data_IF_972631138028
#
_entry.id   IF_972631138028
#
_cell.length_a   1.000
_cell.length_b   1.000
_cell.length_c   1.000
_cell.angle_alpha   90.00
_cell.angle_beta   90.00
_cell.angle_gamma   90.00
#
_symmetry.space_group_name_H-M   'P 1'
#
loop_
_entity.id
_entity.type
_entity.pdbx_description
1 polymer ?
#
# COMPACT_ATOMS: atom_id res chain seq x y z
N UNK A 1 -45.33 172.99 117.50
CA UNK A 1 -45.58 171.47 117.09
C UNK A 1 -46.12 171.11 115.81
N UNK A 2 -45.21 170.31 115.17
CA UNK A 2 -45.83 169.64 113.86
C UNK A 2 -45.86 170.59 112.46
N UNK A 3 -44.42 170.81 111.80
CA UNK A 3 -44.22 170.80 110.39
C UNK A 3 -43.21 170.70 109.88
N UNK A 4 -41.86 170.07 110.48
CA UNK A 4 -40.82 170.15 109.57
C UNK A 4 -40.15 168.61 109.15
N UNK A 5 -41.25 167.50 109.60
CA UNK A 5 -40.69 166.48 108.97
C UNK A 5 -40.65 165.75 107.94
N UNK A 6 -41.15 166.60 107.19
CA UNK A 6 -41.92 166.41 105.69
C UNK A 6 -40.23 166.64 104.81
N UNK A 7 -39.71 167.40 105.33
CA UNK A 7 -38.92 167.54 103.98
C UNK A 7 -37.85 166.63 103.90
N UNK A 8 -37.61 165.82 104.76
CA UNK A 8 -36.44 164.93 104.73
C UNK A 8 -36.75 163.71 104.08
N UNK A 9 -38.33 163.73 104.11
CA UNK A 9 -38.73 162.37 103.24
C UNK A 9 -38.98 162.29 101.86
N UNK A 10 -38.77 163.50 101.44
CA UNK A 10 -38.62 164.11 100.05
C UNK A 10 -37.37 163.58 99.34
N UNK A 11 -36.60 164.05 99.89
CA UNK A 11 -35.05 163.79 99.56
C UNK A 11 -34.98 162.40 99.50
N UNK A 12 -35.12 161.68 100.44
CA UNK A 12 -34.97 160.22 100.70
C UNK A 12 -35.32 159.21 99.63
N UNK A 13 -37.02 160.11 98.64
CA UNK A 13 -37.42 159.35 97.99
C UNK A 13 -37.15 159.79 96.91
N UNK A 14 -36.36 161.19 96.26
CA UNK A 14 -36.26 161.28 95.40
C UNK A 14 -34.87 160.45 95.03
N UNK A 15 -34.33 160.27 95.74
CA UNK A 15 -32.71 159.15 96.09
C UNK A 15 -33.67 157.67 95.62
N UNK A 16 -34.28 157.09 96.29
CA UNK A 16 -34.95 155.96 95.81
C UNK A 16 -35.27 155.48 94.20
N UNK A 17 -36.33 156.91 93.74
CA UNK A 17 -36.49 156.91 93.00
C UNK A 17 -35.77 156.89 92.00
N UNK A 18 -34.45 157.71 91.56
CA UNK A 18 -33.38 157.57 90.58
C UNK A 18 -32.45 156.22 90.94
N UNK A 19 -32.89 156.00 92.62
CA UNK A 19 -31.78 154.39 91.90
C UNK A 19 -32.97 153.09 91.87
N UNK A 20 -34.46 153.28 91.63
CA UNK A 20 -35.13 152.15 91.09
C UNK A 20 -34.83 152.35 89.29
N UNK A 21 -35.14 153.88 88.81
CA UNK A 21 -34.99 154.76 87.92
C UNK A 21 -34.08 153.86 87.32
N UNK A 22 -32.40 153.75 88.10
CA UNK A 22 -31.40 153.57 87.42
C UNK A 22 -31.11 151.63 86.87
N UNK A 23 -32.39 151.54 88.26
CA UNK A 23 -32.14 149.86 88.11
C UNK A 23 -33.18 149.17 87.37
N UNK A 24 -34.35 150.41 86.98
CA UNK A 24 -35.33 149.93 85.65
C UNK A 24 -34.67 149.94 83.96
N UNK A 25 -33.50 150.85 84.10
CA UNK A 25 -32.59 151.30 82.78
C UNK A 25 -31.80 150.42 82.84
N UNK A 26 -30.93 149.56 83.98
CA UNK A 26 -29.98 148.22 84.37
C UNK A 26 -30.35 147.38 83.55
N UNK A 27 -32.10 147.23 84.30
CA UNK A 27 -33.33 146.05 83.85
C UNK A 27 -33.77 145.63 82.34
N UNK A 28 -33.68 147.42 81.95
CA UNK A 28 -34.12 146.90 80.83
C UNK A 28 -32.46 147.10 79.55
N UNK A 29 -31.66 147.01 80.07
CA UNK A 29 -30.73 146.70 79.45
C UNK A 29 -30.39 145.45 79.32
N UNK A 30 -30.69 144.57 80.99
CA UNK A 30 -30.26 143.48 81.07
C UNK A 30 -31.53 142.38 80.17
N UNK A 31 -32.31 143.19 79.75
CA UNK A 31 -33.69 142.46 78.89
C UNK A 31 -33.60 142.61 77.89
N UNK A 32 -33.01 144.07 76.92
CA UNK A 32 -32.21 143.74 75.63
C UNK A 32 -31.23 143.16 75.36
N UNK A 33 -30.10 142.61 76.22
CA UNK A 33 -29.16 141.72 76.25
C UNK A 33 -29.56 139.97 76.23
N UNK A 34 -30.67 139.84 76.90
CA UNK A 34 -31.53 138.48 76.84
C UNK A 34 -31.96 138.56 75.80
N UNK A 35 -32.36 139.33 74.94
CA UNK A 35 -33.79 139.32 74.00
C UNK A 35 -32.62 139.23 72.68
N UNK A 36 -31.18 139.50 72.92
CA UNK A 36 -30.50 139.28 71.60
C UNK A 36 -29.87 137.66 71.74
N UNK A 37 -29.66 137.70 72.66
CA UNK A 37 -28.99 136.12 73.06
C UNK A 37 -30.09 135.07 72.58
N UNK A 38 -31.68 135.46 73.11
CA UNK A 38 -32.49 134.80 72.84
C UNK A 38 -32.54 134.24 71.18
N UNK A 39 -32.61 135.39 70.16
CA UNK A 39 -32.85 135.62 68.98
C UNK A 39 -31.57 134.97 68.59
N UNK A 40 -30.25 135.25 68.75
CA UNK A 40 -28.73 134.58 68.59
C UNK A 40 -28.93 133.23 68.46
N UNK A 41 -29.85 132.71 69.60
CA UNK A 41 -29.95 130.90 69.98
C UNK A 41 -31.46 130.79 69.41
N UNK A 42 -32.40 131.53 68.83
CA UNK A 42 -32.82 131.26 67.56
C UNK A 42 -32.31 130.80 66.36
N UNK A 43 -31.75 131.67 65.91
CA UNK A 43 -30.75 131.75 64.42
C UNK A 43 -30.03 130.49 64.59
N UNK A 44 -29.07 130.44 65.72
CA UNK A 44 -28.59 128.86 65.28
C UNK A 44 -29.23 127.82 65.18
N UNK A 45 -30.52 127.37 66.29
CA UNK A 45 -31.47 126.77 66.38
C UNK A 45 -32.02 126.30 64.98
N UNK A 46 -32.53 127.50 64.33
CA UNK A 46 -33.31 126.98 63.09
C UNK A 46 -31.98 126.56 61.77
N UNK A 47 -30.75 127.28 61.85
CA UNK A 47 -29.43 126.73 61.19
C UNK A 47 -29.47 125.34 61.41
N UNK A 48 -29.53 124.65 62.73
CA UNK A 48 -29.36 123.60 63.26
C UNK A 48 -30.18 122.35 62.80
N UNK A 49 -31.79 122.97 62.41
CA UNK A 49 -33.07 122.24 61.81
C UNK A 49 -32.82 122.30 60.46
N UNK A 50 -32.39 123.67 60.29
CA UNK A 50 -32.07 123.10 58.76
C UNK A 50 -31.06 122.15 58.11
N UNK A 51 -29.81 122.28 58.46
CA UNK A 51 -28.99 121.05 58.53
C UNK A 51 -29.55 119.83 58.98
N UNK A 52 -29.72 119.83 60.19
CA UNK A 52 -30.92 118.38 60.50
C UNK A 52 -31.51 117.96 59.31
N UNK A 53 -32.88 118.74 58.69
CA UNK A 53 -33.61 118.54 57.89
C UNK A 53 -32.85 117.60 56.24
N UNK A 54 -31.94 118.64 55.97
CA UNK A 54 -31.13 118.11 55.05
C UNK A 54 -30.44 117.12 55.16
N UNK A 55 -29.39 116.43 56.37
CA UNK A 55 -29.29 115.49 56.99
C UNK A 55 -30.28 114.00 56.70
N UNK A 56 -31.67 114.07 57.42
CA UNK A 56 -32.68 113.44 57.28
C UNK A 56 -33.37 112.99 55.75
N UNK A 57 -33.48 114.29 55.07
CA UNK A 57 -33.61 113.90 53.34
C UNK A 57 -32.12 112.80 52.83
N UNK A 58 -31.05 113.47 53.20
CA UNK A 58 -29.66 112.51 52.93
C UNK A 58 -30.00 110.91 53.20
N UNK A 59 -30.42 110.71 53.95
CA UNK A 59 -30.41 109.60 54.61
C UNK A 59 -31.66 108.57 54.49
N UNK A 60 -32.81 109.53 54.21
CA UNK A 60 -34.08 108.67 53.20
C UNK A 60 -33.99 108.62 52.00
N UNK A 61 -33.21 109.68 51.35
CA UNK A 61 -32.71 109.18 49.78
C UNK A 61 -31.66 107.90 49.86
N UNK A 62 -30.40 107.74 50.48
CA UNK A 62 -29.56 106.29 50.96
C UNK A 62 -30.47 105.40 51.35
N UNK A 63 -31.43 105.25 52.11
CA UNK A 63 -32.58 103.94 52.40
C UNK A 63 -33.37 103.74 51.18
N UNK A 64 -33.97 104.54 50.27
CA UNK A 64 -34.43 104.34 49.39
C UNK A 64 -33.50 103.61 48.28
N UNK A 65 -32.41 104.14 48.33
CA UNK A 65 -31.63 103.66 47.11
C UNK A 65 -31.09 102.16 47.55
N UNK A 66 -31.08 102.36 48.59
CA UNK A 66 -30.51 100.43 49.30
C UNK A 66 -31.98 99.27 49.11
N UNK A 67 -32.96 100.12 49.33
CA UNK A 67 -34.10 99.36 49.07
C UNK A 67 -34.45 98.80 47.55
N UNK A 68 -33.61 99.50 46.75
CA UNK A 68 -33.67 99.60 45.12
C UNK A 68 -32.96 97.84 44.98
N UNK A 69 -31.64 98.76 45.33
CA UNK A 69 -30.59 97.68 44.97
C UNK A 69 -31.11 96.61 45.89
N UNK A 70 -31.39 96.51 46.85
CA UNK A 70 -32.05 94.55 47.70
C UNK A 70 -32.80 94.05 46.53
N UNK A 71 -33.66 95.19 46.42
CA UNK A 71 -34.78 94.45 45.23
C UNK A 71 -34.15 93.98 43.74
N UNK A 72 -33.23 94.66 43.35
CA UNK A 72 -32.43 94.34 42.27
C UNK A 72 -31.63 93.43 42.67
N UNK A 73 -30.95 92.80 43.98
CA UNK A 73 -30.25 91.58 43.99
C UNK A 73 -31.29 90.28 44.12
N UNK A 74 -32.40 90.91 44.66
CA UNK A 74 -33.33 89.91 44.82
C UNK A 74 -34.24 88.91 43.37
N UNK A 75 -34.16 90.19 42.26
CA UNK A 75 -34.75 89.73 41.23
C UNK A 75 -33.48 88.86 40.21
N UNK A 76 -31.74 89.59 40.64
CA UNK A 76 -30.83 88.84 39.68
C UNK A 76 -30.55 87.21 40.50
N UNK A 77 -30.74 87.10 41.70
CA UNK A 77 -31.04 85.63 42.83
C UNK A 77 -31.40 84.72 42.04
N UNK A 78 -33.00 85.40 41.80
CA UNK A 78 -34.18 84.34 41.46
C UNK A 78 -33.80 83.89 40.05
N UNK A 79 -33.09 84.99 38.92
CA UNK A 79 -32.96 85.17 37.18
C UNK A 79 -31.63 83.90 37.63
N UNK A 80 -31.05 83.65 38.49
CA UNK A 80 -29.79 83.09 38.68
C UNK A 80 -29.89 81.70 39.06
N UNK A 81 -31.06 81.98 39.96
CA UNK A 81 -31.46 80.03 40.45
C UNK A 81 -32.05 79.68 39.36
N UNK A 82 -33.08 80.48 38.58
CA UNK A 82 -33.66 79.51 37.29
C UNK A 82 -32.96 79.60 36.37
N UNK A 83 -31.53 80.03 35.90
CA UNK A 83 -30.73 79.63 35.32
C UNK A 83 -29.73 78.46 35.61
N UNK A 84 -29.52 78.71 36.48
CA UNK A 84 -29.29 77.24 37.24
C UNK A 84 -29.78 75.78 37.39
N UNK A 85 -31.08 75.88 37.31
CA UNK A 85 -32.11 74.89 37.52
C UNK A 85 -32.21 74.33 36.19
N UNK A 86 -32.33 75.66 35.02
CA UNK A 86 -32.42 75.27 33.76
C UNK A 86 -30.82 74.36 32.88
N UNK A 87 -29.81 74.63 33.64
CA UNK A 87 -28.83 74.32 33.40
C UNK A 87 -28.66 72.85 34.07
N UNK A 88 -29.16 72.43 34.84
CA UNK A 88 -29.09 71.46 35.67
C UNK A 88 -29.85 70.43 34.99
N UNK A 89 -31.29 70.71 34.37
CA UNK A 89 -31.95 69.88 33.73
C UNK A 89 -31.56 69.39 32.05
N UNK A 90 -30.84 70.29 31.41
CA UNK A 90 -30.03 70.04 30.69
C UNK A 90 -28.76 68.92 30.82
N UNK A 91 -28.27 69.03 32.28
CA UNK A 91 -27.24 68.41 32.36
C UNK A 91 -27.31 66.85 32.33
N UNK A 92 -28.31 66.84 33.21
CA UNK A 92 -29.48 65.21 33.76
C UNK A 92 -29.86 64.88 32.16
N UNK A 93 -30.41 65.38 31.64
CA UNK A 93 -31.34 65.16 30.26
C UNK A 93 -29.62 64.74 29.32
N UNK A 94 -28.30 65.26 29.24
CA UNK A 94 -27.58 64.95 28.38
C UNK A 94 -27.12 63.41 29.13
N UNK A 95 -26.55 62.98 30.37
CA UNK A 95 -26.19 62.31 31.16
C UNK A 95 -26.62 60.71 30.48
N UNK A 96 -28.55 61.07 30.93
CA UNK A 96 -29.28 60.17 30.38
C UNK A 96 -29.31 59.65 28.91
N UNK A 97 -29.11 60.64 27.98
CA UNK A 97 -28.86 60.23 26.61
C UNK A 97 -27.45 59.85 26.14
N UNK A 98 -26.36 60.15 27.18
CA UNK A 98 -24.57 59.33 26.82
C UNK A 98 -24.78 58.22 27.39
N UNK A 99 -25.42 57.66 28.63
CA UNK A 99 -25.46 56.49 29.05
C UNK A 99 -26.76 55.36 27.95
N UNK A 100 -27.18 55.72 27.20
CA UNK A 100 -28.13 54.98 26.43
C UNK A 100 -27.16 55.04 25.07
N UNK A 101 -26.74 56.13 24.37
CA UNK A 101 -25.57 55.82 23.24
C UNK A 101 -24.13 54.78 23.84
N UNK A 102 -23.67 54.55 24.94
CA UNK A 102 -23.12 53.80 25.57
C UNK A 102 -23.86 52.09 25.85
N UNK A 103 -24.66 52.21 25.99
CA UNK A 103 -25.88 51.31 25.93
C UNK A 103 -25.87 50.69 24.54
N UNK A 104 -26.36 51.28 23.70
CA UNK A 104 -26.29 51.23 22.06
C UNK A 104 -24.69 50.85 21.22
N UNK A 105 -23.92 51.32 22.20
CA UNK A 105 -22.85 51.09 21.49
C UNK A 105 -21.72 49.85 22.14
N UNK A 106 -22.44 48.93 23.32
CA UNK A 106 -21.77 47.94 24.04
C UNK A 106 -22.91 46.79 23.41
N UNK A 107 -24.03 46.83 22.43
CA UNK A 107 -24.77 46.07 21.79
C UNK A 107 -24.35 46.18 20.92
N UNK A 108 -24.28 46.72 19.85
CA UNK A 108 -23.52 47.02 18.46
C UNK A 108 -22.19 46.18 18.57
N UNK A 109 -21.45 46.25 19.65
CA UNK A 109 -20.05 45.80 19.95
C UNK A 109 -20.25 43.97 19.60
N UNK A 110 -21.07 43.58 20.46
CA UNK A 110 -21.52 42.07 21.15
C UNK A 110 -22.06 41.57 19.84
N UNK A 111 -23.25 42.43 18.76
CA UNK A 111 -23.36 42.51 17.75
C UNK A 111 -22.85 41.80 16.62
N UNK A 112 -22.06 42.86 16.53
CA UNK A 112 -20.29 42.82 15.69
C UNK A 112 -19.76 41.52 15.96
N UNK A 113 -19.54 41.15 17.12
CA UNK A 113 -18.43 39.99 17.60
C UNK A 113 -19.17 38.67 17.48
N UNK A 114 -21.03 38.89 17.25
CA UNK A 114 -21.71 37.63 17.02
C UNK A 114 -21.43 37.57 15.25
N UNK A 115 -21.86 38.22 14.76
CA UNK A 115 -21.56 38.67 12.77
C UNK A 115 -20.30 37.35 12.54
N UNK A 116 -18.92 38.11 13.37
CA UNK A 116 -17.43 37.94 12.91
C UNK A 116 -17.35 36.18 13.63
N UNK A 117 -18.35 35.83 14.36
CA UNK A 117 -17.96 34.50 14.88
C UNK A 117 -19.19 33.63 13.90
N UNK A 118 -20.20 33.86 13.69
CA UNK A 118 -21.03 32.98 12.39
C UNK A 118 -20.43 32.51 11.47
N UNK A 119 -19.74 34.38 11.05
CA UNK A 119 -19.46 34.26 9.18
C UNK A 119 -17.97 33.60 9.73
N UNK A 120 -17.19 33.39 10.72
CA UNK A 120 -15.96 32.29 10.73
C UNK A 120 -16.78 30.98 10.85
N UNK A 121 -17.51 30.51 11.69
CA UNK A 121 -17.88 29.31 11.65
C UNK A 121 -18.67 28.37 10.60
N UNK A 122 -19.58 28.95 9.69
CA UNK A 122 -20.25 28.43 8.79
C UNK A 122 -19.27 27.84 7.80
N UNK A 123 -18.81 28.81 6.77
CA UNK A 123 -17.62 28.28 5.90
C UNK A 123 -17.25 27.11 6.46
N UNK A 124 -16.79 27.22 7.67
CA UNK A 124 -15.33 26.20 8.07
C UNK A 124 -16.36 24.59 8.59
N UNK A 125 -17.63 24.52 8.71
CA UNK A 125 -18.39 23.46 8.96
C UNK A 125 -19.29 23.16 7.28
N UNK A 126 -19.15 24.07 6.44
CA UNK A 126 -19.24 23.78 5.33
C UNK A 126 -18.21 22.87 4.15
N UNK A 127 -16.86 23.20 4.29
CA UNK A 127 -15.65 22.96 4.10
C UNK A 127 -15.45 21.66 4.65
N UNK A 128 -16.27 21.57 6.40
CA UNK A 128 -15.59 20.20 7.05
C UNK A 128 -16.42 19.00 6.52
N UNK A 129 -18.18 19.44 5.87
CA UNK A 129 -18.75 18.27 5.12
C UNK A 129 -18.08 18.49 3.90
N UNK A 130 -18.16 18.98 3.45
CA UNK A 130 -17.41 19.01 1.85
C UNK A 130 -16.24 18.14 1.34
N UNK A 131 -15.32 18.05 2.50
CA UNK A 131 -14.13 17.56 3.00
C UNK A 131 -14.22 15.73 3.03
N UNK A 132 -15.19 15.78 4.01
CA UNK A 132 -15.80 14.22 4.30
C UNK A 132 -16.68 13.66 3.20
N UNK A 133 -17.53 14.62 2.54
CA UNK A 133 -17.89 13.87 0.91
C UNK A 133 -17.02 13.50 0.13
N UNK A 134 -15.95 14.86 -0.28
CA UNK A 134 -14.95 14.27 -1.49
C UNK A 134 -13.99 13.23 -1.11
N UNK A 135 -13.17 13.51 0.38
CA UNK A 135 -12.59 12.19 0.83
C UNK A 135 -13.42 10.67 0.36
N UNK A 136 -14.54 10.63 0.52
CA UNK A 136 -15.10 9.17 0.51
C UNK A 136 -15.33 8.90 -1.01
N UNK A 137 -15.22 10.26 -1.95
CA UNK A 137 -15.77 9.95 -3.72
C UNK A 137 -14.00 9.56 -4.02
N UNK A 138 -13.04 10.01 -3.42
CA UNK A 138 -11.98 10.14 -3.47
C UNK A 138 -11.63 8.31 -3.43
N UNK A 139 -11.83 7.92 -2.68
CA UNK A 139 -11.42 6.78 -2.14
C UNK A 139 -12.10 5.57 -3.12
N UNK A 140 -13.38 6.10 -3.39
CA UNK A 140 -14.59 5.52 -4.77
C UNK A 140 -13.76 5.23 -6.09
N UNK A 141 -13.64 6.22 -6.26
CA UNK A 141 -12.44 6.45 -7.28
C UNK A 141 -11.11 5.45 -7.38
N UNK A 142 -10.75 5.54 -6.64
CA UNK A 142 -9.27 4.72 -6.31
C UNK A 142 -9.35 3.83 -6.47
N UNK A 143 -10.91 2.52 -5.84
CA UNK A 143 -11.56 1.20 -6.15
C UNK A 143 -11.91 0.78 -7.48
N UNK A 144 -12.28 1.71 -8.23
CA UNK A 144 -12.70 2.01 -9.51
C UNK A 144 -11.57 2.10 -10.60
N UNK A 145 -10.69 2.51 -10.05
CA UNK A 145 -9.34 2.67 -10.88
C UNK A 145 -8.54 1.79 -11.00
N UNK A 146 -9.08 0.92 -9.31
CA UNK A 146 -7.93 -0.73 -8.86
C UNK A 146 -8.38 -1.57 -10.02
N UNK A 147 -10.07 -1.61 -10.20
CA UNK A 147 -11.21 -2.62 -10.60
C UNK A 147 -10.31 -2.44 -12.67
N UNK A 148 -10.27 -1.12 -12.91
CA UNK A 148 -9.69 -0.98 -14.14
C UNK A 148 -8.61 -1.53 -14.48
N UNK A 149 -7.57 -1.57 -13.49
CA UNK A 149 -6.39 -1.70 -13.82
C UNK A 149 -6.57 -3.52 -14.05
N UNK A 150 -6.63 -4.01 -12.25
CA UNK A 150 -7.01 -5.30 -13.31
C UNK A 150 -8.05 -5.92 -14.30
N UNK A 151 -8.82 -5.11 -14.96
CA UNK A 151 -9.47 -5.58 -15.74
C UNK A 151 -8.52 -5.00 -17.25
N UNK A 152 -7.60 -4.42 -17.23
CA UNK A 152 -6.72 -4.22 -18.34
C UNK A 152 -5.55 -5.20 -18.26
N UNK A 153 -5.40 -5.62 -17.10
CA UNK A 153 -4.55 -7.12 -17.01
C UNK A 153 -4.95 -8.22 -17.41
N UNK A 154 -6.40 -8.31 -17.39
CA UNK A 154 -6.74 -9.67 -17.74
C UNK A 154 -7.21 -9.23 -18.65
N UNK A 155 -7.47 -8.67 -19.60
CA UNK A 155 -7.39 -8.31 -21.43
C UNK A 155 -6.09 -8.22 -22.00
N UNK A 156 -4.85 -8.27 -20.94
CA UNK A 156 -3.39 -8.26 -21.67
C UNK A 156 -3.25 -9.76 -22.03
N UNK A 157 -4.04 -10.58 -20.72
CA UNK A 157 -3.27 -11.64 -20.64
C UNK A 157 -4.42 -12.29 -21.64
N UNK A 158 -5.88 -12.24 -21.80
CA UNK A 158 -6.95 -13.31 -22.73
C UNK A 158 -6.32 -12.74 -24.20
N UNK A 159 -5.64 -11.39 -24.74
CA UNK A 159 -4.52 -11.18 -25.93
C UNK A 159 -3.68 -12.12 -25.98
N UNK A 160 -2.68 -12.42 -24.73
CA UNK A 160 -1.99 -13.42 -25.37
C UNK A 160 -2.19 -14.57 -25.03
N UNK A 161 -3.72 -15.26 -24.47
CA UNK A 161 -4.11 -16.88 -24.64
C UNK A 161 -4.72 -16.53 -26.42
N UNK A 162 -5.32 -15.71 -26.55
CA UNK A 162 -5.88 -16.08 -27.93
C UNK A 162 -5.17 -15.80 -29.26
N UNK A 163 -3.44 -15.00 -28.91
CA UNK A 163 -2.29 -15.29 -29.41
C UNK A 163 -2.27 -17.02 -29.67
N UNK A 164 -1.93 -17.91 -28.68
CA UNK A 164 -1.42 -18.83 -28.57
C UNK A 164 -2.32 -19.69 -29.48
N UNK A 165 -3.70 -19.83 -29.13
CA UNK A 165 -4.97 -20.15 -29.87
C UNK A 165 -4.53 -20.56 -31.04
N UNK A 166 -4.04 -18.69 -31.87
CA UNK A 166 -4.10 -18.30 -33.06
C UNK A 166 -2.86 -19.67 -33.64
N UNK A 167 -1.74 -19.94 -32.84
CA UNK A 167 -0.29 -20.09 -33.43
C UNK A 167 -0.88 -21.72 -33.07
N UNK A 168 -1.31 -22.27 -32.15
CA UNK A 168 -1.80 -23.81 -32.21
C UNK A 168 -2.87 -24.37 -33.36
N UNK A 169 -3.77 -23.66 -33.66
CA UNK A 169 -4.49 -23.54 -35.22
C UNK A 169 -3.60 -23.74 -36.46
N UNK A 170 -2.62 -22.49 -36.45
CA UNK A 170 -1.69 -22.81 -37.90
C UNK A 170 -0.83 -23.84 -37.36
N UNK A 171 -0.46 -24.22 -36.35
CA UNK A 171 0.38 -25.92 -36.26
C UNK A 171 -0.70 -27.15 -36.40
N UNK A 172 -1.83 -26.82 -36.33
CA UNK A 172 -2.81 -27.90 -36.82
C UNK A 172 -3.32 -28.38 -38.10
N UNK A 173 -3.01 -26.90 -38.47
CA UNK A 173 -3.45 -26.60 -40.32
C UNK A 173 -1.87 -26.95 -40.99
N UNK A 174 -1.10 -26.97 -40.45
CA UNK A 174 0.37 -27.40 -41.10
C UNK A 174 0.33 -28.72 -41.28
N UNK A 175 0.23 -29.55 -39.69
CA UNK A 175 0.30 -30.77 -39.40
C UNK A 175 -0.77 -31.68 -40.51
N UNK A 176 -1.92 -30.84 -40.77
CA UNK A 176 -3.12 -31.55 -41.57
C UNK A 176 -2.79 -31.08 -43.31
N UNK A 177 -1.83 -30.51 -43.43
CA UNK A 177 -1.14 -30.68 -44.67
C UNK A 177 0.18 -31.63 -44.97
N UNK A 178 0.74 -31.97 -44.20
CA UNK A 178 1.82 -33.02 -43.56
C UNK A 178 1.52 -34.29 -43.95
N UNK A 179 -0.17 -34.02 -42.78
CA UNK A 179 -0.70 -35.63 -42.64
C UNK A 179 -1.34 -35.74 -44.60
N UNK A 180 -2.03 -34.62 -44.86
CA UNK A 180 -2.09 -34.48 -46.42
C UNK A 180 -1.42 -35.43 -47.64
N UNK A 181 0.15 -34.93 -47.30
CA UNK A 181 1.13 -35.07 -48.63
C UNK A 181 2.10 -36.18 -48.09
N UNK A 182 1.92 -36.70 -46.80
CA UNK A 182 2.15 -38.73 -46.52
C UNK A 182 0.95 -39.44 -46.58
N UNK A 183 -0.02 -39.25 -46.51
CA UNK A 183 -1.04 -40.06 -47.41
C UNK A 183 -1.12 -40.39 -48.84
N UNK A 184 -0.43 -39.25 -49.24
CA UNK A 184 -0.24 -39.39 -51.10
C UNK A 184 0.41 -40.56 -51.17
N UNK A 185 1.91 -39.77 -50.66
CA UNK A 185 3.24 -40.79 -50.11
C UNK A 185 2.63 -42.11 -50.26
N UNK A 186 1.83 -42.68 -48.92
CA UNK A 186 1.72 -43.91 -48.44
C UNK A 186 0.81 -44.73 -49.85
N UNK A 187 0.10 -43.96 -50.40
CA UNK A 187 -0.79 -44.33 -51.27
C UNK A 187 0.60 -45.11 -53.03
N UNK A 188 1.04 -43.87 -52.95
CA UNK A 188 2.09 -44.41 -53.82
C UNK A 188 3.15 -45.82 -53.59
N UNK A 189 3.84 -45.68 -52.46
CA UNK A 189 4.03 -46.72 -51.96
C UNK A 189 3.52 -47.63 -52.29
N UNK A 190 2.44 -47.96 -51.36
CA UNK A 190 1.20 -48.58 -51.37
C UNK A 190 0.98 -49.52 -53.16
N UNK A 191 0.87 -48.86 -53.90
CA UNK A 191 1.20 -48.75 -56.01
C UNK A 191 2.31 -49.33 -56.08
N UNK A 192 3.33 -49.11 -55.90
CA UNK A 192 4.84 -49.79 -56.18
C UNK A 192 4.99 -50.84 -55.53
N UNK A 193 4.59 -51.43 -54.20
CA UNK A 193 4.82 -52.59 -53.36
C UNK A 193 3.54 -53.78 -53.85
N UNK A 194 2.79 -52.98 -54.57
CA UNK A 194 1.97 -54.06 -55.12
C UNK A 194 2.40 -54.45 -57.04
N UNK A 195 3.00 -53.45 -57.20
CA UNK A 195 3.78 -53.57 -58.58
C UNK A 195 4.83 -54.53 -58.48
N UNK A 196 6.14 -54.41 -57.36
CA UNK A 196 7.14 -55.54 -57.14
C UNK A 196 6.59 -56.69 -56.70
N UNK A 197 5.29 -57.26 -56.01
CA UNK A 197 4.75 -58.22 -55.61
C UNK A 197 4.37 -59.00 -57.18
N UNK A 198 3.87 -58.11 -58.10
CA UNK A 198 3.15 -59.01 -59.09
C UNK A 198 4.63 -59.21 -60.33
N UNK A 199 6.00 -58.21 -60.23
CA UNK A 199 7.20 -58.90 -60.77
C UNK A 199 7.43 -59.87 -60.20
N UNK A 200 7.66 -60.04 -58.73
CA UNK A 200 8.41 -60.89 -58.23
C UNK A 200 7.39 -61.99 -58.66
N UNK A 201 6.13 -61.89 -58.74
CA UNK A 201 5.39 -63.48 -58.95
C UNK A 201 5.06 -63.39 -60.12
N UNK A 202 5.35 -63.04 -61.11
CA UNK A 202 6.18 -63.28 -62.74
C UNK A 202 7.48 -63.81 -62.77
N UNK A 203 8.13 -63.60 -61.99
CA UNK A 203 9.56 -63.88 -61.79
C UNK A 203 9.82 -65.83 -61.21
N UNK A 204 8.80 -65.56 -60.38
CA UNK A 204 8.31 -67.30 -60.00
C UNK A 204 7.72 -67.84 -60.53
N UNK A 205 7.40 -68.06 -62.06
CA UNK A 205 6.90 -68.82 -62.72
C UNK A 205 7.76 -70.07 -63.48
N UNK A 206 7.46 -70.92 -63.58
CA UNK A 206 8.04 -72.36 -63.96
C UNK A 206 8.22 -72.21 -65.17
N UNK A 207 8.86 -73.00 -65.93
CA UNK A 207 9.08 -73.45 -67.95
C UNK A 207 7.62 -73.15 -68.48
N UNK A 208 6.93 -73.63 -67.56
CA UNK A 208 5.65 -73.59 -68.06
C UNK A 208 4.28 -72.52 -67.52
N UNK A 209 4.99 -71.38 -67.36
CA UNK A 209 4.15 -70.03 -66.94
C UNK A 209 3.41 -70.10 -65.67
N UNK A 210 3.35 -71.30 -65.05
CA UNK A 210 2.56 -71.68 -63.83
C UNK A 210 3.48 -70.95 -62.94
N UNK A 211 2.78 -69.41 -62.07
CA UNK A 211 3.58 -69.58 -60.52
C UNK A 211 3.81 -71.13 -59.41
N UNK A 212 5.00 -71.28 -59.12
CA UNK A 212 5.03 -72.23 -58.05
C UNK A 212 4.54 -72.78 -57.13
N UNK A 213 4.08 -74.05 -57.37
CA UNK A 213 2.68 -73.80 -56.38
C UNK A 213 3.27 -73.95 -54.73
N UNK A 214 2.59 -73.14 -53.65
CA UNK A 214 3.30 -73.00 -52.63
C UNK A 214 3.35 -73.71 -51.75
N UNK A 215 3.02 -75.39 -51.95
CA UNK A 215 3.15 -76.12 -51.05
C UNK A 215 4.74 -76.56 -51.79
N UNK A 216 4.98 -76.72 -52.97
CA UNK A 216 5.97 -77.69 -53.45
C UNK A 216 7.14 -76.54 -53.13
N UNK A 217 6.96 -74.92 -53.10
CA UNK A 217 8.15 -73.99 -52.97
C UNK A 217 8.22 -74.18 -51.27
N UNK A 218 7.03 -74.43 -50.14
CA UNK A 218 7.34 -75.05 -49.12
C UNK A 218 8.57 -76.32 -48.72
N UNK A 219 8.19 -77.35 -49.59
CA UNK A 219 8.58 -78.48 -49.81
C UNK A 219 10.29 -78.46 -50.05
N UNK A 220 10.43 -77.65 -51.15
CA UNK A 220 12.32 -77.45 -51.95
C UNK A 220 12.90 -76.67 -50.83
N UNK A 221 12.24 -75.09 -50.30
CA UNK A 221 12.66 -74.63 -49.24
C UNK A 221 12.93 -75.26 -47.81
N UNK A 222 12.13 -76.18 -47.54
CA UNK A 222 12.54 -77.30 -45.89
C UNK A 222 14.04 -78.13 -46.88
N UNK A 223 13.88 -78.67 -48.14
CA UNK A 223 15.01 -79.31 -48.48
C UNK A 223 16.63 -78.42 -48.40
N UNK A 224 16.20 -77.69 -48.84
CA UNK A 224 17.38 -76.19 -48.91
C UNK A 224 18.07 -76.11 -47.46
N UNK A 225 17.19 -76.15 -46.72
CA UNK A 225 17.28 -75.64 -44.98
C UNK A 225 18.06 -76.89 -44.71
N UNK A 226 17.27 -77.97 -44.73
CA UNK A 226 17.62 -78.97 -44.26
C UNK A 226 19.84 -79.77 -44.78
N UNK A 227 19.85 -79.04 -46.41
CA UNK A 227 21.45 -79.87 -46.61
C UNK A 227 22.03 -78.36 -46.24
N UNK A 228 21.63 -77.00 -46.18
CA UNK A 228 22.76 -75.81 -45.47
C UNK A 228 22.82 -76.46 -43.80
N UNK A 229 21.77 -77.10 -42.97
CA UNK A 229 22.22 -77.61 -41.74
C UNK A 229 23.22 -78.55 -41.50
N UNK A 230 22.98 -79.96 -42.96
CA UNK A 230 23.99 -80.54 -43.27
C UNK A 230 25.34 -80.34 -43.02
N UNK A 231 25.30 -79.05 -44.03
CA UNK A 231 26.75 -78.56 -44.44
C UNK A 231 27.17 -78.10 -43.63
N UNK A 232 27.01 -77.37 -42.30
CA UNK A 232 27.06 -76.62 -41.13
C UNK A 232 27.45 -77.98 -40.29
N UNK A 233 27.01 -78.80 -40.20
CA UNK A 233 27.14 -79.62 -39.80
C UNK A 233 28.57 -80.74 -39.63
N UNK A 234 28.60 -80.94 -40.90
CA UNK A 234 30.04 -81.68 -41.74
C UNK A 234 31.06 -80.57 -41.30
N UNK A 235 31.14 -79.37 -42.09
CA UNK A 235 32.32 -78.20 -41.16
C UNK A 235 32.27 -78.36 -40.18
N UNK A 236 31.61 -78.34 -39.05
CA UNK A 236 32.23 -78.69 -37.95
C UNK A 236 32.85 -80.07 -37.45
N UNK A 237 32.44 -80.92 -38.62
CA UNK A 237 33.35 -82.01 -37.80
C UNK A 237 34.51 -81.88 -38.44
N UNK A 238 34.69 -80.90 -39.69
CA UNK A 238 35.91 -81.00 -40.27
C UNK A 238 36.75 -80.19 -39.71
N UNK A 239 35.98 -79.18 -38.52
CA UNK A 239 36.87 -78.65 -37.66
C UNK A 239 37.77 -79.34 -36.86
N UNK A 240 36.75 -79.97 -36.37
CA UNK A 240 36.97 -80.78 -34.75
C UNK A 240 38.18 -81.93 -35.65
N UNK A 241 38.24 -82.13 -36.50
CA UNK A 241 39.38 -83.51 -37.34
C UNK A 241 40.75 -82.33 -37.10
N UNK A 242 40.64 -81.28 -38.24
CA UNK A 242 41.69 -80.27 -38.14
C UNK A 242 42.10 -79.81 -36.98
N UNK A 243 41.57 -79.97 -36.24
CA UNK A 243 42.27 -79.11 -34.95
C UNK A 243 42.41 -80.60 -33.82
N UNK A 244 42.18 -81.66 -34.30
CA UNK A 244 42.90 -83.24 -33.92
C UNK A 244 44.45 -83.68 -34.32
N UNK A 245 44.29 -83.40 -35.91
CA UNK A 245 45.19 -83.09 -36.64
C UNK A 245 46.26 -82.01 -35.99
N UNK A 246 45.97 -80.80 -35.68
CA UNK A 246 46.72 -79.68 -35.29
C UNK A 246 47.70 -80.71 -33.91
N UNK A 247 46.89 -80.96 -33.21
CA UNK A 247 47.38 -81.23 -31.57
C UNK A 247 48.17 -82.60 -31.92
N UNK A 248 47.60 -83.29 -33.02
CA UNK A 248 48.88 -84.36 -33.34
C UNK A 248 49.89 -84.49 -34.05
N UNK A 249 50.36 -83.58 -35.14
CA UNK A 249 51.27 -82.41 -35.20
C UNK A 249 52.52 -82.06 -34.18
N UNK A 250 51.66 -81.53 -33.12
CA UNK A 250 52.20 -81.11 -32.26
C UNK A 250 52.87 -81.58 -31.85
N UNK A 251 52.13 -82.88 -31.30
CA UNK A 251 52.93 -84.22 -30.59
C UNK A 251 53.68 -84.55 -31.25
N UNK A 252 53.78 -84.84 -32.52
CA UNK A 252 54.49 -85.11 -33.25
C UNK A 252 55.77 -84.12 -33.49
N UNK A 253 56.30 -82.99 -33.45
CA UNK A 253 57.02 -81.89 -33.21
C UNK A 253 57.55 -81.88 -32.24
N UNK A 254 56.97 -82.13 -30.91
CA UNK A 254 57.67 -82.46 -29.45
C UNK A 254 58.65 -84.24 -29.49
N UNK A 255 57.89 -85.03 -30.26
CA UNK A 255 58.93 -86.18 -30.12
C UNK A 255 60.21 -86.07 -31.16
N UNK A 256 59.82 -85.52 -31.93
CA UNK A 256 60.71 -85.20 -32.80
C UNK A 256 62.15 -84.61 -32.14
N UNK A 257 61.72 -83.26 -31.65
CA UNK A 257 62.24 -82.40 -31.01
C UNK A 257 63.46 -82.76 -29.73
N UNK A 258 62.83 -84.03 -29.01
CA UNK A 258 63.21 -85.04 -28.09
C UNK A 258 64.28 -85.76 -28.61
N UNK A 259 64.58 -86.51 -30.17
CA UNK A 259 65.00 -86.85 -30.75
C UNK A 259 66.08 -86.43 -31.45
N UNK A 260 65.74 -85.36 -31.84
CA UNK A 260 67.22 -83.95 -32.15
C UNK A 260 68.02 -83.79 -30.73
N UNK A 261 67.33 -83.54 -29.54
CA UNK A 261 68.05 -83.36 -27.96
C UNK A 261 68.69 -84.99 -28.01
N UNK A 262 68.06 -85.40 -27.86
CA UNK A 262 68.85 -86.86 -27.66
C UNK A 262 69.92 -87.49 -28.20
N UNK A 263 69.74 -86.92 -29.82
CA UNK A 263 71.36 -86.92 -30.84
C UNK A 263 71.90 -86.37 -30.62
N UNK A 264 72.15 -85.37 -29.65
CA UNK A 264 72.81 -83.98 -29.40
C UNK A 264 73.78 -84.59 -28.47
N UNK A 265 73.03 -85.19 -27.01
CA UNK A 265 73.69 -85.12 -26.26
C UNK A 265 74.55 -86.27 -26.19
N UNK A 266 74.62 -86.91 -27.81
CA UNK A 266 75.53 -88.66 -27.88
C UNK A 266 76.81 -87.50 -28.79
N UNK A 267 77.09 -86.15 -28.77
CA UNK A 267 77.72 -86.48 -30.08
C UNK A 267 78.91 -85.78 -29.58
N UNK A 268 78.49 -84.58 -27.83
CA UNK A 268 79.85 -83.93 -27.59
C UNK A 268 80.21 -84.22 -26.50
N UNK A 269 80.97 -85.15 -25.75
CA UNK A 269 81.88 -85.19 -24.67
C UNK A 269 82.99 -86.99 -24.45
N UNK A 270 83.98 -86.65 -24.94
CA UNK A 270 84.75 -87.85 -25.20
C UNK A 270 86.10 -87.80 -24.91
N UNK A 271 86.36 -87.56 -23.35
CA UNK A 271 87.64 -87.91 -22.70
C UNK A 271 87.19 -88.28 -21.50
N UNK A 272 88.14 -88.96 -21.08
CA UNK A 272 87.37 -90.06 -19.29
C UNK A 272 88.66 -89.54 -18.59
N UNK A 273 88.54 -90.27 -17.00
CA UNK A 273 88.03 -91.45 -16.51
C UNK A 273 87.92 -91.16 -15.16
N UNK A 274 86.93 -91.10 -13.93
CA UNK A 274 87.06 -92.09 -12.88
C UNK A 274 85.32 -92.34 -12.56
N UNK A 275 85.47 -93.87 -11.73
CA UNK A 275 85.03 -94.34 -10.73
C UNK A 275 83.89 -93.68 -9.65
N UNK A 276 83.01 -94.25 -9.34
CA UNK A 276 82.26 -94.95 -8.21
C UNK A 276 81.24 -94.24 -7.46
N UNK A 277 80.01 -94.38 -7.23
CA UNK A 277 79.17 -94.69 -5.94
C UNK A 277 78.20 -93.83 -6.25
N UNK A 278 76.89 -94.42 -6.13
CA UNK A 278 75.98 -93.90 -5.59
C UNK A 278 74.25 -93.63 -5.90
N UNK A 279 73.43 -95.26 -5.53
CA UNK A 279 72.04 -95.08 -5.53
C UNK A 279 71.39 -94.60 -4.08
N UNK A 280 70.51 -94.19 -3.60
CA UNK A 280 68.78 -94.37 -4.34
C UNK A 280 67.87 -93.54 -4.27
N UNK A 281 66.64 -93.34 -4.96
CA UNK A 281 65.64 -92.84 -4.30
C UNK A 281 65.01 -91.51 -3.83
N UNK A 282 64.03 -91.45 -4.54
CA UNK A 282 62.46 -90.62 -4.16
C UNK A 282 62.63 -89.34 -3.38
N UNK A 283 61.64 -88.55 -3.62
CA UNK A 283 60.16 -88.91 -3.24
C UNK A 283 59.32 -87.82 -4.23
N UNK A 284 57.68 -88.14 -3.83
CA UNK A 284 56.31 -87.37 -4.16
C UNK A 284 56.05 -85.96 -5.10
N UNK A 285 54.91 -85.67 -5.78
CA UNK A 285 54.12 -86.47 -5.46
C UNK A 285 52.81 -85.71 -6.54
N UNK A 286 51.67 -86.29 -6.32
CA UNK A 286 50.60 -85.39 -7.01
C UNK A 286 50.35 -84.38 -8.13
N UNK A 287 49.42 -84.26 -8.94
CA UNK A 287 47.95 -84.40 -8.92
C UNK A 287 47.82 -83.70 -10.44
N UNK A 288 46.03 -84.07 -10.58
CA UNK A 288 45.22 -83.10 -11.39
C UNK A 288 44.82 -83.66 -12.69
N UNK A 289 43.25 -84.44 -12.61
CA UNK A 289 42.61 -84.03 -13.46
C UNK A 289 42.51 -84.91 -14.81
N UNK A 290 41.12 -85.11 -15.72
CA UNK A 290 39.89 -84.97 -15.27
C UNK A 290 38.65 -85.45 -16.01
N UNK A 291 37.79 -86.07 -15.45
CA UNK A 291 36.88 -87.30 -16.04
C UNK A 291 35.78 -86.97 -15.30
N UNK A 292 34.02 -86.50 -16.28
CA UNK A 292 33.76 -87.03 -17.25
C UNK A 292 32.40 -86.41 -17.32
N UNK A 293 31.66 -86.22 -19.06
CA UNK A 293 30.28 -86.53 -19.23
C UNK A 293 28.94 -86.19 -18.25
N UNK A 294 28.43 -85.17 -19.12
CA UNK A 294 26.86 -85.27 -18.50
C UNK A 294 25.79 -85.49 -19.51
N UNK A 295 24.60 -86.16 -19.19
CA UNK A 295 23.73 -86.71 -20.33
C UNK A 295 22.30 -86.77 -19.34
N UNK A 296 21.26 -86.40 -19.97
CA UNK A 296 19.77 -86.06 -19.58
C UNK A 296 19.20 -85.43 -18.39
N UNK A 297 18.31 -85.05 -17.83
CA UNK A 297 17.04 -85.26 -18.82
C UNK A 297 15.88 -84.58 -18.11
N UNK A 298 15.25 -83.85 -18.34
CA UNK A 298 13.42 -83.75 -18.22
C UNK A 298 12.78 -83.70 -16.81
N UNK A 299 11.82 -82.87 -16.65
CA UNK A 299 10.46 -82.55 -15.80
C UNK A 299 11.28 -81.90 -14.22
N UNK A 300 9.98 -81.15 -13.35
CA UNK A 300 9.02 -81.31 -13.29
C UNK A 300 8.41 -79.86 -12.81
N UNK A 301 7.04 -79.92 -12.62
CA UNK A 301 6.25 -78.93 -12.31
C UNK A 301 5.86 -78.17 -10.86
N UNK A 302 5.97 -76.88 -10.91
CA UNK A 302 4.58 -76.41 -10.13
C UNK A 302 5.02 -76.13 -8.07
N UNK A 303 4.89 -74.85 -7.49
CA UNK A 303 3.87 -75.30 -6.68
C UNK A 303 4.51 -74.61 -5.51
N UNK A 304 4.23 -72.85 -4.80
CA UNK A 304 3.77 -72.86 -3.74
C UNK A 304 3.56 -70.99 -3.36
N UNK A 305 2.68 -70.60 -3.03
CA UNK A 305 2.37 -69.58 -1.85
C UNK A 305 1.62 -70.19 -0.74
N UNK A 306 1.68 -69.15 0.46
CA UNK A 306 1.98 -67.84 0.30
C UNK A 306 2.59 -67.13 1.46
N UNK A 307 2.07 -65.73 2.49
CA UNK A 307 1.40 -65.15 2.82
C UNK A 307 1.90 -64.25 3.70
N UNK A 308 0.66 -63.03 3.83
CA UNK A 308 0.59 -62.48 4.77
C UNK A 308 1.56 -61.88 5.77
N UNK A 309 1.40 -60.79 6.60
CA UNK A 309 0.91 -58.96 6.25
C UNK A 309 1.45 -58.28 7.57
N UNK A 310 0.75 -57.03 8.04
CA UNK A 310 0.43 -56.56 9.04
C UNK A 310 1.43 -55.29 9.23
N UNK A 311 1.47 -54.48 9.56
CA UNK A 311 0.49 -53.24 9.82
C UNK A 311 0.71 -52.27 10.36
N UNK A 312 0.23 -50.88 10.13
CA UNK A 312 0.72 -49.27 11.21
C UNK A 312 0.47 -48.28 10.97
N UNK A 313 -0.36 -46.93 10.84
CA UNK A 313 -1.15 -46.60 11.42
C UNK A 313 -0.96 -45.86 12.48
N UNK A 314 -1.41 -44.65 12.58
CA UNK A 314 -2.10 -43.93 12.59
C UNK A 314 -2.16 -42.47 12.02
N UNK A 315 -3.35 -41.47 11.77
CA UNK A 315 -4.42 -41.00 12.01
C UNK A 315 -4.52 -40.07 13.39
N UNK A 316 -5.50 -38.69 13.48
CA UNK A 316 -6.59 -38.65 12.55
C UNK A 316 -7.42 -37.48 12.12
N UNK A 317 -8.54 -37.34 11.60
CA UNK A 317 -9.74 -36.53 11.17
C UNK A 317 -9.49 -34.62 11.75
N UNK A 318 -9.81 -34.28 10.64
CA UNK A 318 -11.42 -33.16 10.41
C UNK A 318 -11.45 -33.08 9.00
N UNK A 319 -13.14 -32.49 8.55
CA UNK A 319 -13.78 -31.62 7.84
C UNK A 319 -14.91 -30.91 8.65
N UNK A 320 -15.32 -30.07 8.18
CA UNK A 320 -15.52 -29.80 6.81
C UNK A 320 -15.46 -28.08 6.47
N UNK A 321 -15.68 -27.58 5.16
CA UNK A 321 -15.83 -26.33 4.35
C UNK A 321 -15.68 -25.36 3.99
N UNK A 322 -16.18 -24.80 2.55
CA UNK A 322 -15.99 -23.65 1.61
C UNK A 322 -14.90 -23.81 0.26
N UNK A 323 -15.03 -23.90 -0.19
CA UNK A 323 -14.72 -23.02 -1.73
C UNK A 323 -13.36 -22.18 -1.88
N UNK A 324 -12.27 -22.55 -3.13
CA UNK A 324 -12.46 -21.98 -4.34
C UNK A 324 -11.94 -22.63 -5.77
N UNK A 325 -12.37 -22.58 -7.10
CA UNK A 325 -11.62 -23.36 -8.14
C UNK A 325 -10.68 -23.07 -8.63
N UNK A 326 -9.60 -22.81 -7.69
CA UNK A 326 -8.12 -22.29 -8.12
C UNK A 326 -7.27 -23.63 -8.33
N UNK A 327 -7.82 -24.62 -9.01
CA UNK A 327 -6.49 -26.11 -9.12
C UNK A 327 -6.69 -26.85 -10.33
N UNK A 328 -7.72 -26.97 -10.91
CA UNK A 328 -7.77 -27.53 -12.51
C UNK A 328 -6.79 -27.16 -13.47
N UNK A 329 -6.62 -25.79 -13.92
CA UNK A 329 -5.43 -25.56 -14.69
C UNK A 329 -4.42 -25.67 -14.70
N UNK A 330 -3.61 -25.87 -13.06
CA UNK A 330 -2.19 -26.53 -13.54
C UNK A 330 -2.40 -28.32 -13.58
N UNK A 331 -3.19 -28.87 -12.97
CA UNK A 331 -3.47 -30.34 -13.27
C UNK A 331 -3.42 -30.84 -14.94
N UNK A 332 -4.50 -29.70 -15.76
CA UNK A 332 -4.72 -30.02 -17.07
C UNK A 332 -3.35 -29.59 -17.84
N UNK A 333 -2.45 -28.78 -17.57
CA UNK A 333 -1.13 -28.62 -18.54
C UNK A 333 -0.27 -29.98 -18.02
N UNK A 334 -0.56 -30.28 -16.74
CA UNK A 334 0.47 -31.57 -16.97
C UNK A 334 0.18 -32.75 -17.51
N UNK A 335 -1.34 -32.53 -17.66
CA UNK A 335 -2.22 -33.83 -18.33
C UNK A 335 -1.82 -33.63 -19.94
N UNK A 336 -2.00 -32.64 -20.19
CA UNK A 336 -1.64 -32.11 -21.57
C UNK A 336 -0.23 -32.68 -22.22
N UNK A 337 0.47 -32.63 -21.26
CA UNK A 337 1.94 -32.51 -21.46
C UNK A 337 2.13 -34.12 -21.44
N UNK A 338 1.53 -34.98 -20.56
CA UNK A 338 1.56 -36.41 -20.46
C UNK A 338 0.81 -37.06 -21.78
N UNK A 339 -0.44 -36.15 -22.35
CA UNK A 339 -1.14 -36.60 -23.65
C UNK A 339 0.07 -36.27 -25.03
N UNK A 340 0.68 -35.30 -24.81
CA UNK A 340 1.77 -34.75 -25.88
C UNK A 340 2.71 -35.89 -26.03
N UNK A 341 3.44 -36.29 -24.59
CA UNK A 341 4.23 -37.80 -24.46
C UNK A 341 3.86 -38.71 -24.58
N UNK A 342 2.76 -39.05 -24.61
CA UNK A 342 1.93 -40.15 -24.61
C UNK A 342 2.13 -40.50 -26.08
N UNK A 343 1.80 -39.59 -27.05
CA UNK A 343 1.43 -39.84 -29.02
C UNK A 343 2.82 -39.53 -29.46
N UNK A 344 4.14 -38.70 -29.03
CA UNK A 344 5.03 -38.82 -29.72
C UNK A 344 5.94 -39.85 -29.16
N UNK A 345 5.67 -40.78 -27.88
CA UNK A 345 6.12 -42.14 -27.51
C UNK A 345 5.23 -43.53 -28.52
N UNK A 346 4.28 -42.67 -28.39
CA UNK A 346 2.80 -43.74 -29.52
C UNK A 346 3.44 -43.67 -30.70
N UNK A 347 4.08 -42.54 -31.27
CA UNK A 347 4.97 -42.35 -32.47
C UNK A 347 5.74 -42.89 -32.55
N UNK A 348 6.71 -43.12 -32.33
CA UNK A 348 7.67 -43.34 -31.49
C UNK A 348 7.65 -44.78 -31.31
N UNK A 349 6.58 -45.49 -30.96
CA UNK A 349 6.30 -46.82 -30.84
C UNK A 349 5.55 -47.31 -32.02
N UNK A 350 5.27 -46.99 -32.85
CA UNK A 350 4.12 -47.17 -34.08
C UNK A 350 5.73 -46.94 -35.62
N UNK A 351 6.58 -46.19 -35.49
CA UNK A 351 7.78 -45.91 -36.23
C UNK A 351 8.73 -47.08 -36.12
N UNK A 352 8.95 -47.43 -34.62
CA UNK A 352 9.79 -48.72 -34.27
C UNK A 352 9.43 -49.92 -34.64
N UNK A 353 7.97 -50.25 -34.01
CA UNK A 353 7.15 -51.41 -34.92
C UNK A 353 7.04 -51.66 -36.29
N UNK A 354 6.45 -50.63 -37.18
CA UNK A 354 6.79 -50.68 -38.25
C UNK A 354 7.94 -50.61 -39.55
N UNK A 355 9.19 -49.95 -38.70
CA UNK A 355 10.64 -50.25 -38.87
C UNK A 355 11.07 -51.92 -38.29
N UNK A 356 10.57 -52.48 -37.04
CA UNK A 356 10.67 -53.86 -36.92
C UNK A 356 9.86 -54.88 -37.89
N UNK A 357 8.60 -54.29 -38.13
CA UNK A 357 7.88 -55.44 -39.19
C UNK A 357 8.54 -55.34 -40.16
N UNK A 358 9.55 -54.01 -40.81
CA UNK A 358 9.80 -53.94 -41.70
C UNK A 358 11.09 -55.01 -42.23
N UNK A 359 12.16 -55.26 -41.21
CA UNK A 359 13.24 -55.30 -40.99
C UNK A 359 12.46 -57.28 -40.61
N UNK A 360 11.58 -57.13 -40.00
CA UNK A 360 11.17 -58.71 -40.13
C UNK A 360 10.79 -58.89 -41.29
N UNK A 361 10.13 -58.22 -42.01
CA UNK A 361 9.87 -58.61 -43.31
C UNK A 361 11.00 -58.81 -44.56
N UNK A 362 11.74 -58.45 -44.25
CA UNK A 362 13.47 -57.80 -44.75
C UNK A 362 13.63 -59.42 -44.42
N UNK A 363 13.99 -59.97 -42.82
CA UNK A 363 14.78 -61.05 -42.54
C UNK A 363 13.49 -62.52 -42.95
N UNK A 364 12.28 -62.01 -43.05
CA UNK A 364 11.48 -62.89 -43.53
C UNK A 364 11.67 -63.44 -44.84
N UNK A 365 11.86 -62.55 -45.92
CA UNK A 365 12.35 -62.33 -47.30
C UNK A 365 13.28 -62.86 -47.61
N UNK A 366 14.72 -62.44 -46.72
CA UNK A 366 15.85 -62.58 -47.28
C UNK A 366 16.11 -64.38 -46.58
N UNK A 367 15.64 -64.77 -45.58
CA UNK A 367 15.48 -66.27 -44.91
C UNK A 367 14.40 -67.08 -46.22
N UNK A 368 13.63 -66.37 -46.96
CA UNK A 368 12.99 -67.18 -48.14
C UNK A 368 13.22 -66.78 -49.29
N UNK A 369 14.76 -66.47 -49.43
CA UNK A 369 15.97 -66.13 -50.47
C UNK A 369 17.13 -67.02 -50.18
N UNK A 370 17.29 -67.36 -48.73
CA UNK A 370 18.36 -67.88 -47.73
C UNK A 370 18.16 -69.39 -47.51
N UNK A 371 16.62 -69.72 -47.78
CA UNK A 371 16.27 -71.44 -47.80
C UNK A 371 15.09 -70.61 -49.17
#
# INVERSE_FOLDING_TARGET
LFHDNDFLNVSEKDRELFAAQGEIKALRGSEALKDKAVEELRNEVAKMEGKLRVTENLLQNKIAALQEDKKALERLTKSKETALLEAERILRSALERALIVEEVQNHNYELKRQIEICQACFPQEENRILEKTNRQKVLEVEKLSQTIQELEEAILAGGAAANAIRDYKRQIEELHEEKRTLERELARVKVLANRVATVVANEWKDENEKVMPVKKWIEERRLLQAEMQRLRDKLAISERTAKAEAQLKDKLKLRLKIIEEGLKDVSSFAFSPNRLRGSPKTEKSSNIFGFLTSNGGLRKRSTSQPRDSIIGRSSPLQQPNVENEIAGVAEELKQENSLRKKSTSEKICWKKAYGHLEVKLLIAVRRRIQK
#
